data_IF_177759563055
#
_entry.id   IF_177759563055
#
_cell.length_a   1.000
_cell.length_b   1.000
_cell.length_c   1.000
_cell.angle_alpha   90.00
_cell.angle_beta   90.00
_cell.angle_gamma   90.00
#
_symmetry.space_group_name_H-M   'P 1'
#
loop_
_entity.id
_entity.type
_entity.pdbx_description
1 polymer ?
#
# COMPACT_ATOMS: atom_id res chain seq x y z
N UNK A 1 -20.34 72.15 30.69
CA UNK A 1 -21.28 70.85 30.73
C UNK A 1 -20.34 69.66 30.16
N UNK A 2 -20.36 69.14 30.50
CA UNK A 2 -20.36 67.09 30.04
C UNK A 2 -20.64 66.27 29.13
N UNK A 3 -20.19 66.25 28.08
CA UNK A 3 -20.47 64.88 27.25
C UNK A 3 -19.11 64.43 26.95
N UNK A 4 -19.44 62.93 27.31
CA UNK A 4 -17.85 62.21 27.11
C UNK A 4 -18.47 61.18 26.18
N UNK A 5 -17.69 61.25 24.43
CA UNK A 5 -17.84 60.55 23.88
C UNK A 5 -17.27 59.22 24.53
N UNK A 6 -17.90 57.95 24.23
CA UNK A 6 -17.50 56.33 24.57
C UNK A 6 -17.76 56.05 23.61
N UNK A 7 -16.10 55.43 23.37
CA UNK A 7 -15.92 54.67 22.08
C UNK A 7 -16.73 53.48 21.95
N UNK A 8 -17.22 52.95 21.03
CA UNK A 8 -17.95 51.58 20.35
C UNK A 8 -16.54 50.83 20.57
N UNK A 9 -16.12 49.99 21.34
CA UNK A 9 -15.48 48.78 20.96
C UNK A 9 -16.38 47.42 20.83
N UNK A 10 -16.10 46.77 20.15
CA UNK A 10 -16.33 45.05 19.92
C UNK A 10 -17.78 45.07 19.88
N UNK A 11 -18.03 44.89 18.78
CA UNK A 11 -19.42 43.92 18.75
C UNK A 11 -19.00 42.33 18.72
N UNK A 12 -19.77 42.07 20.06
CA UNK A 12 -19.49 40.97 19.95
C UNK A 12 -20.77 39.69 19.33
N UNK A 13 -20.11 38.73 18.52
CA UNK A 13 -21.15 37.83 18.11
C UNK A 13 -22.16 37.35 18.78
N UNK A 14 -23.32 37.59 17.92
CA UNK A 14 -24.73 36.75 18.87
C UNK A 14 -24.55 35.28 19.28
N UNK A 15 -24.99 35.44 20.84
CA UNK A 15 -24.84 34.36 21.26
C UNK A 15 -26.04 33.61 20.58
N UNK A 16 -25.68 32.15 19.77
CA UNK A 16 -26.78 31.15 19.34
C UNK A 16 -25.94 30.71 17.65
N UNK A 17 -25.10 31.03 17.59
CA UNK A 17 -24.13 30.17 16.67
C UNK A 17 -23.79 28.98 17.15
N UNK A 18 -24.23 27.44 16.50
CA UNK A 18 -24.32 26.59 16.98
C UNK A 18 -22.57 26.44 15.71
N UNK A 19 -21.67 26.84 16.63
CA UNK A 19 -20.43 26.53 16.31
C UNK A 19 -20.45 24.73 16.25
N UNK A 20 -20.67 24.69 14.64
CA UNK A 20 -20.56 23.13 14.18
C UNK A 20 -18.92 22.86 14.50
N UNK A 21 -19.10 21.36 15.62
CA UNK A 21 -17.78 21.33 16.24
C UNK A 21 -17.11 20.53 15.62
N UNK A 22 -18.09 19.49 14.73
CA UNK A 22 -17.17 18.44 13.63
C UNK A 22 -16.87 19.79 12.48
N UNK A 23 -17.22 20.42 11.76
CA UNK A 23 -16.77 21.50 11.24
C UNK A 23 -15.13 22.25 11.51
N UNK A 24 -15.21 22.44 12.55
CA UNK A 24 -14.50 23.11 13.22
C UNK A 24 -12.91 22.20 13.22
N UNK A 25 -13.40 20.51 13.78
CA UNK A 25 -12.54 19.97 13.76
C UNK A 25 -11.92 19.18 12.64
N UNK A 26 -12.43 19.08 11.67
CA UNK A 26 -12.24 19.10 10.14
C UNK A 26 -11.43 20.32 9.82
N UNK A 27 -11.58 21.53 10.10
CA UNK A 27 -10.60 22.63 10.01
C UNK A 27 -9.32 22.51 10.58
N UNK A 28 -9.10 21.88 11.82
CA UNK A 28 -7.98 21.60 12.33
C UNK A 28 -6.98 20.27 11.50
N UNK A 29 -7.46 19.28 10.81
CA UNK A 29 -7.22 17.87 10.45
C UNK A 29 -6.23 18.34 9.11
N UNK A 30 -7.20 19.76 8.20
CA UNK A 30 -7.08 20.02 6.76
C UNK A 30 -5.79 21.02 7.00
N UNK A 31 -5.08 21.62 8.18
CA UNK A 31 -3.97 22.70 8.54
C UNK A 31 -2.49 21.86 8.38
N UNK A 32 -1.67 21.92 8.20
CA UNK A 32 -0.44 21.68 8.21
C UNK A 32 0.04 20.78 9.20
N UNK A 33 0.71 19.53 9.33
CA UNK A 33 0.60 18.97 10.23
C UNK A 33 1.67 19.78 12.03
N UNK A 34 2.30 20.67 10.97
CA UNK A 34 3.07 21.33 12.11
C UNK A 34 2.37 22.65 12.95
N UNK A 35 1.27 22.88 12.17
CA UNK A 35 0.19 23.45 12.70
C UNK A 35 -0.72 23.31 13.53
N UNK A 36 -1.15 22.31 13.52
CA UNK A 36 -2.26 20.97 14.37
C UNK A 36 -2.20 21.85 15.39
N UNK A 37 -0.97 21.40 16.18
CA UNK A 37 -1.16 21.06 17.84
C UNK A 37 -1.43 22.67 18.32
N UNK A 38 -1.22 23.83 17.76
CA UNK A 38 -0.96 25.39 17.96
C UNK A 38 -2.93 25.80 17.64
N UNK A 39 -2.96 25.51 16.44
CA UNK A 39 -4.39 25.55 15.97
C UNK A 39 -5.98 24.43 17.07
N UNK A 40 -5.42 23.13 17.50
CA UNK A 40 -6.04 22.78 18.29
C UNK A 40 -6.28 22.95 19.67
N UNK A 41 -4.84 23.91 20.19
CA UNK A 41 -5.08 24.47 21.57
C UNK A 41 -5.64 26.20 21.40
N UNK A 42 -5.80 26.91 20.33
CA UNK A 42 -6.38 28.16 19.99
C UNK A 42 -8.17 27.99 20.11
N UNK A 43 -8.50 26.51 19.28
CA UNK A 43 -9.69 26.05 19.34
C UNK A 43 -10.23 25.83 20.66
N UNK A 44 -9.43 25.41 21.45
CA UNK A 44 -9.95 25.01 22.76
C UNK A 44 -10.35 26.00 23.61
N UNK A 45 -9.59 26.77 23.52
CA UNK A 45 -9.05 28.30 24.31
C UNK A 45 -10.42 28.80 23.90
N UNK A 46 -11.10 29.19 22.31
CA UNK A 46 -12.02 29.33 22.00
C UNK A 46 -13.40 29.22 22.42
N UNK A 47 -13.33 27.73 22.27
CA UNK A 47 -14.71 26.95 22.73
C UNK A 47 -14.54 27.23 24.35
N UNK A 48 -14.13 27.31 25.16
CA UNK A 48 -13.84 27.37 26.72
C UNK A 48 -14.03 28.63 26.92
N UNK A 49 -13.64 29.89 26.15
CA UNK A 49 -14.19 31.80 26.20
C UNK A 49 -15.77 31.13 26.03
N UNK A 50 -16.32 30.56 25.10
CA UNK A 50 -17.60 30.95 24.36
C UNK A 50 -18.35 30.02 25.82
N UNK A 51 -17.74 29.73 26.42
CA UNK A 51 -18.76 28.87 28.24
C UNK A 51 -18.89 27.33 27.63
N UNK A 52 -18.34 26.73 26.46
CA UNK A 52 -18.09 25.33 26.38
C UNK A 52 -17.07 24.61 26.43
N UNK A 53 -16.98 24.12 27.82
CA UNK A 53 -15.86 23.40 28.37
C UNK A 53 -15.98 22.14 27.67
N UNK A 54 -17.16 21.62 27.32
CA UNK A 54 -17.24 20.05 27.12
C UNK A 54 -16.32 20.06 25.62
N UNK A 55 -17.00 21.01 25.09
CA UNK A 55 -16.15 20.82 23.76
C UNK A 55 -14.75 21.26 23.50
N UNK A 56 -14.30 21.73 24.44
CA UNK A 56 -12.89 22.54 24.59
C UNK A 56 -12.42 21.41 25.19
N UNK A 57 -13.05 20.82 26.30
CA UNK A 57 -12.36 19.31 26.62
C UNK A 57 -12.38 18.05 25.22
N UNK A 58 -13.10 18.05 24.71
CA UNK A 58 -13.11 17.40 23.71
C UNK A 58 -12.33 17.37 22.27
N UNK A 59 -11.66 18.38 22.40
CA UNK A 59 -11.59 19.14 21.35
C UNK A 59 -9.77 18.94 21.56
N UNK A 60 -9.11 19.31 22.92
CA UNK A 60 -8.03 18.98 23.73
C UNK A 60 -7.73 17.46 23.96
N UNK A 61 -8.46 15.95 23.82
CA UNK A 61 -8.33 15.05 23.68
C UNK A 61 -7.56 14.47 22.06
N UNK A 62 -8.27 15.28 21.65
CA UNK A 62 -7.89 15.01 20.05
C UNK A 62 -6.10 14.60 19.86
N UNK A 63 -5.68 13.65 19.15
CA UNK A 63 -4.41 13.39 19.09
C UNK A 63 -3.81 14.08 18.22
N UNK A 64 -2.78 14.15 17.88
CA UNK A 64 -1.78 14.59 16.26
C UNK A 64 -1.74 13.62 16.02
N UNK A 65 -2.42 13.87 14.45
CA UNK A 65 -2.25 13.30 13.54
C UNK A 65 -0.38 12.53 13.30
N UNK A 66 -0.30 10.84 13.19
CA UNK A 66 1.28 10.66 12.62
C UNK A 66 1.78 11.38 11.67
N UNK A 67 2.83 11.07 10.91
CA UNK A 67 2.81 11.54 9.71
C UNK A 67 1.83 10.96 8.28
N UNK A 68 2.17 9.77 8.45
CA UNK A 68 1.28 9.12 7.21
C UNK A 68 -0.26 9.26 7.28
N UNK A 69 -0.63 9.27 8.97
CA UNK A 69 -2.17 9.62 8.98
C UNK A 69 -2.32 10.78 8.45
N UNK A 70 -1.83 11.75 8.38
CA UNK A 70 -1.81 13.10 8.59
C UNK A 70 -2.05 13.26 6.89
N UNK A 71 -1.26 12.65 6.16
CA UNK A 71 -1.16 12.23 4.35
C UNK A 71 -2.52 11.59 3.71
N UNK A 72 -2.76 10.87 4.64
CA UNK A 72 -4.06 9.77 4.43
C UNK A 72 -4.83 10.76 4.58
N UNK A 73 -5.19 11.63 5.54
CA UNK A 73 -6.28 12.60 6.11
C UNK A 73 -5.90 13.64 4.50
N UNK A 74 -5.31 14.16 4.42
CA UNK A 74 -5.25 14.85 3.07
C UNK A 74 -4.94 14.13 1.71
N UNK A 75 -4.96 12.84 1.31
CA UNK A 75 -5.55 12.08 0.24
C UNK A 75 -7.20 12.13 0.05
N UNK A 76 -7.42 11.66 1.39
CA UNK A 76 -9.01 11.96 1.67
C UNK A 76 -9.76 12.79 1.05
N UNK A 77 -9.41 14.16 1.63
CA UNK A 77 -9.83 15.39 0.75
C UNK A 77 -9.53 15.79 0.02
N UNK A 78 -8.02 15.77 -0.81
CA UNK A 78 -7.57 16.64 -2.16
C UNK A 78 -8.52 15.55 -3.41
N UNK A 79 -8.15 14.24 -3.13
CA UNK A 79 -8.84 12.50 -4.44
C UNK A 79 -9.79 12.12 -3.60
N UNK A 80 -10.76 12.75 -3.40
CA UNK A 80 -12.08 12.35 -2.70
C UNK A 80 -12.39 10.60 -3.37
N UNK A 81 -12.39 10.82 -4.72
CA UNK A 81 -13.10 9.72 -5.73
C UNK A 81 -11.82 8.80 -5.86
N UNK A 82 -10.71 9.22 -5.53
CA UNK A 82 -9.66 7.70 -5.12
C UNK A 82 -9.99 7.17 -4.17
N UNK A 83 -10.36 7.83 -2.85
CA UNK A 83 -10.21 7.50 -1.92
C UNK A 83 -11.53 6.66 -1.62
N UNK A 84 -12.51 6.92 -1.96
CA UNK A 84 -13.70 6.34 -2.63
C UNK A 84 -13.18 5.24 -3.05
N UNK A 85 -12.63 4.79 -4.48
CA UNK A 85 -12.02 3.72 -5.54
C UNK A 85 -11.44 2.71 -4.44
N UNK A 86 -10.64 3.39 -3.44
CA UNK A 86 -9.67 2.51 -2.40
C UNK A 86 -10.44 1.77 -1.63
N UNK A 87 -11.62 2.70 -1.08
CA UNK A 87 -12.57 1.74 -0.06
C UNK A 87 -13.65 0.44 -0.87
N UNK A 88 -14.28 1.15 -2.01
CA UNK A 88 -14.80 -0.05 -2.69
C UNK A 88 -14.16 -1.27 -3.46
N UNK A 89 -12.46 -0.63 -3.42
CA UNK A 89 -11.61 -1.72 -4.11
C UNK A 89 -11.49 -2.67 -2.48
N UNK A 90 -11.23 -2.16 -1.82
CA UNK A 90 -10.87 -2.78 -0.37
C UNK A 90 -12.18 -3.61 0.18
N UNK A 91 -13.39 -2.92 -0.31
CA UNK A 91 -15.31 -4.16 0.26
C UNK A 91 -14.77 -5.52 -0.98
N UNK A 92 -14.62 -4.81 -1.95
CA UNK A 92 -14.87 -5.78 -2.94
C UNK A 92 -13.91 -6.92 -2.36
N UNK A 93 -12.10 -6.90 -2.24
CA UNK A 93 -11.68 -7.49 -2.10
C UNK A 93 -11.94 -8.29 -0.60
N UNK A 94 -12.46 -7.84 0.32
CA UNK A 94 -12.95 -8.49 1.78
C UNK A 94 -14.06 -9.54 1.35
N UNK A 95 -15.08 -9.04 0.11
CA UNK A 95 -15.91 -9.97 0.07
C UNK A 95 -15.36 -11.05 -0.60
N UNK A 96 -14.20 -11.36 -1.82
CA UNK A 96 -13.68 -11.85 -2.43
C UNK A 96 -12.98 -13.17 -1.65
N UNK A 97 -12.60 -12.77 -0.23
CA UNK A 97 -11.87 -13.54 0.39
C UNK A 97 -12.90 -14.40 1.27
N UNK A 98 -13.98 -13.89 1.75
CA UNK A 98 -15.20 -14.78 2.44
C UNK A 98 -15.71 -15.65 1.09
N UNK A 99 -15.41 -15.40 -0.04
CA UNK A 99 -16.17 -16.08 -1.50
C UNK A 99 -15.01 -17.42 -1.32
N UNK A 100 -14.04 -17.11 -1.39
CA UNK A 100 -12.32 -17.47 -1.59
C UNK A 100 -12.63 -18.97 -2.22
N UNK A 101 -13.54 -20.29 -1.15
CA UNK A 101 -13.65 -20.94 -1.31
C UNK A 101 -15.17 -21.69 -2.22
N UNK A 102 -15.70 -20.71 -2.64
CA UNK A 102 -16.82 -20.51 -3.76
C UNK A 102 -15.85 -21.45 -4.92
N UNK A 103 -17.04 -22.15 -6.05
CA UNK A 103 -16.34 -21.94 -7.57
C UNK A 103 -16.15 -20.57 -8.19
N UNK A 104 -14.79 -20.31 -8.85
CA UNK A 104 -14.28 -19.47 -9.52
C UNK A 104 -13.70 -18.16 -8.07
N UNK A 105 -13.93 -18.70 -6.94
CA UNK A 105 -13.04 -17.91 -5.76
C UNK A 105 -11.49 -17.79 -5.96
N UNK A 106 -10.82 -18.57 -6.64
CA UNK A 106 -9.42 -18.39 -6.42
C UNK A 106 -9.01 -17.34 -7.53
N UNK A 107 -10.22 -17.17 -9.11
CA UNK A 107 -9.92 -16.03 -9.73
C UNK A 107 -10.50 -14.60 -8.97
N UNK A 108 -11.40 -14.78 -8.84
CA UNK A 108 -11.94 -13.93 -8.19
C UNK A 108 -11.54 -12.83 -6.87
N UNK A 109 -11.00 -13.68 -5.82
CA UNK A 109 -9.44 -13.16 -5.18
C UNK A 109 -8.06 -12.61 -5.72
N UNK A 110 -8.14 -12.99 -6.83
CA UNK A 110 -6.61 -12.16 -7.36
C UNK A 110 -7.30 -11.39 -8.56
N UNK A 111 -8.72 -11.15 -8.87
CA UNK A 111 -8.60 -10.01 -9.74
C UNK A 111 -9.40 -8.78 -8.62
N UNK A 112 -9.97 -8.83 -7.65
CA UNK A 112 -9.99 -7.84 -6.64
C UNK A 112 -8.48 -7.79 -5.94
N UNK A 113 -7.36 -8.49 -5.70
CA UNK A 113 -6.29 -7.71 -4.76
C UNK A 113 -5.52 -7.12 -6.01
N UNK A 114 -5.89 -7.68 -7.83
CA UNK A 114 -5.38 -6.66 -8.42
C UNK A 114 -5.59 -5.04 -8.55
N UNK A 115 -7.00 -5.32 -8.33
CA UNK A 115 -7.68 -3.90 -8.70
C UNK A 115 -7.60 -3.06 -7.28
N UNK A 116 -7.27 -3.61 -6.18
CA UNK A 116 -6.90 -2.74 -4.94
C UNK A 116 -5.11 -1.82 -4.85
N UNK A 117 -4.03 -3.21 -5.51
CA UNK A 117 -3.29 -2.66 -5.51
C UNK A 117 -2.96 -1.43 -6.34
N UNK A 118 -3.52 -1.45 -7.32
CA UNK A 118 -3.64 -0.46 -8.55
C UNK A 118 -4.56 1.11 -8.12
N UNK A 119 -5.34 1.02 -7.15
CA UNK A 119 -5.58 2.01 -6.33
C UNK A 119 -4.62 2.90 -5.69
N UNK A 120 -4.15 1.54 -4.54
CA UNK A 120 -3.04 1.89 -3.60
C UNK A 120 -1.92 2.58 -4.21
N UNK A 121 -1.66 1.72 -5.47
CA UNK A 121 -0.47 1.94 -6.68
C UNK A 121 -0.79 3.65 -6.85
N UNK A 122 -1.51 4.01 -6.79
CA UNK A 122 -2.20 5.70 -7.68
C UNK A 122 -2.18 6.79 -6.64
N UNK A 123 -2.83 6.38 -5.45
CA UNK A 123 -2.61 7.13 -3.97
C UNK A 123 -1.34 7.55 -3.81
N UNK A 124 -0.55 6.71 -4.06
CA UNK A 124 1.09 6.45 -3.50
C UNK A 124 1.75 7.72 -4.23
N UNK A 125 1.18 7.55 -5.40
CA UNK A 125 2.21 8.24 -6.67
C UNK A 125 1.46 10.00 -6.09
N UNK A 126 0.92 10.34 -5.25
CA UNK A 126 0.45 11.62 -4.94
C UNK A 126 1.04 11.92 -3.55
N UNK A 127 1.21 10.98 -2.90
CA UNK A 127 1.48 11.23 -1.39
C UNK A 127 3.56 11.73 -1.06
N UNK A 128 4.29 11.88 -2.57
CA UNK A 128 5.48 12.85 -1.89
C UNK A 128 5.32 14.32 -1.94
N UNK A 129 3.84 14.71 -3.05
CA UNK A 129 3.85 16.29 -2.95
C UNK A 129 3.32 16.34 -1.51
N UNK A 130 2.36 15.72 -1.04
CA UNK A 130 1.27 15.60 0.30
C UNK A 130 2.99 15.80 1.46
N UNK A 131 4.08 14.72 1.34
CA UNK A 131 4.85 14.02 2.42
C UNK A 131 5.69 16.16 2.29
N UNK A 132 5.98 16.91 1.10
CA UNK A 132 6.64 17.78 1.52
C UNK A 132 5.93 18.95 2.01
N UNK A 133 4.71 19.35 2.01
CA UNK A 133 4.42 20.05 2.33
C UNK A 133 3.74 19.91 3.94
N UNK A 134 3.82 18.65 4.29
CA UNK A 134 3.55 18.63 5.93
C UNK A 134 5.02 18.76 6.50
N UNK A 135 6.10 19.21 6.36
CA UNK A 135 7.21 19.99 6.77
C UNK A 135 7.62 18.89 8.27
N UNK A 136 7.85 17.47 7.51
CA UNK A 136 7.82 16.84 8.85
C UNK A 136 8.96 16.40 9.21
N UNK A 137 9.27 16.20 10.92
CA UNK A 137 10.58 16.04 11.35
C UNK A 137 10.58 15.01 12.13
N UNK A 138 9.94 14.02 11.93
CA UNK A 138 9.64 12.30 12.82
C UNK A 138 10.94 11.99 12.54
N UNK A 139 11.20 10.51 12.95
CA UNK A 139 12.27 9.84 12.58
C UNK A 139 11.45 8.47 12.15
N UNK A 140 12.15 8.06 11.12
CA UNK A 140 11.21 6.76 10.72
C UNK A 140 10.87 6.66 9.46
N UNK A 141 10.49 5.70 8.24
CA UNK A 141 10.03 5.54 6.88
C UNK A 141 8.47 5.73 6.99
N UNK A 142 7.93 7.01 6.80
CA UNK A 142 6.47 7.52 6.91
C UNK A 142 5.73 7.32 5.56
N UNK A 143 6.71 6.76 4.28
CA UNK A 143 6.08 6.15 3.22
C UNK A 143 5.66 5.17 2.92
N UNK A 144 6.54 3.95 3.86
CA UNK A 144 6.50 3.08 4.09
C UNK A 144 5.20 2.67 4.75
N UNK A 145 4.98 3.41 6.04
CA UNK A 145 3.49 3.00 6.80
C UNK A 145 2.61 3.52 6.37
N UNK A 146 2.41 4.72 5.26
CA UNK A 146 1.45 5.04 4.70
C UNK A 146 0.99 3.87 3.52
N UNK A 147 2.26 3.46 2.81
CA UNK A 147 1.87 2.39 2.11
C UNK A 147 1.11 1.02 2.95
N UNK A 148 1.42 0.81 4.28
CA UNK A 148 1.20 -0.71 4.76
C UNK A 148 -0.44 -0.19 5.34
N UNK A 149 -0.51 1.29 5.66
CA UNK A 149 -1.73 1.50 5.98
C UNK A 149 -3.18 1.60 4.88
N UNK A 150 -2.80 2.14 3.72
CA UNK A 150 -3.54 2.00 2.09
C UNK A 150 -3.89 0.40 1.83
N UNK A 151 -2.96 -0.48 2.15
CA UNK A 151 -2.94 -2.11 2.01
C UNK A 151 -4.03 -2.78 3.24
N UNK A 152 -3.98 -2.02 4.40
CA UNK A 152 -4.59 -2.63 5.66
C UNK A 152 -6.11 -2.26 5.55
N UNK A 153 -6.42 -1.36 3.75
CA UNK A 153 -8.05 -0.75 4.26
C UNK A 153 -9.20 -1.96 3.49
N UNK A 154 -8.47 -3.13 3.28
CA UNK A 154 -9.26 -4.47 3.46
C UNK A 154 -9.65 -5.01 4.76
N UNK A 155 -9.05 -4.85 5.65
CA UNK A 155 -8.87 -5.61 7.11
C UNK A 155 -9.05 -4.76 8.02
N UNK A 156 -9.06 -3.47 7.69
CA UNK A 156 -9.25 -2.34 9.09
C UNK A 156 -10.80 -2.21 9.23
N UNK A 157 -10.73 -1.88 10.98
CA UNK A 157 -12.12 -1.74 11.01
C UNK A 157 -13.06 -0.69 10.44
N UNK A 158 -14.63 -0.55 11.09
CA UNK A 158 -15.04 -0.11 10.17
C UNK A 158 -15.41 1.36 10.56
N UNK A 159 -14.65 1.65 11.96
CA UNK A 159 -14.71 2.82 12.33
C UNK A 159 -13.52 3.71 12.21
N UNK A 160 -12.47 2.67 12.14
CA UNK A 160 -11.39 3.79 10.93
C UNK A 160 -11.01 4.08 9.82
N UNK A 161 -11.97 2.88 9.22
CA UNK A 161 -12.62 3.52 7.39
C UNK A 161 -13.53 4.64 7.66
N UNK A 162 -14.20 4.43 8.23
CA UNK A 162 -15.21 6.06 8.00
C UNK A 162 -14.37 7.20 8.39
N UNK A 163 -13.28 7.13 9.72
CA UNK A 163 -12.16 7.99 10.09
C UNK A 163 -11.19 7.92 8.82
N UNK A 164 -11.27 7.82 8.00
CA UNK A 164 -10.56 7.20 6.74
C UNK A 164 -11.32 8.93 5.94
N UNK A 165 -12.18 7.84 5.47
CA UNK A 165 -13.33 8.91 4.59
C UNK A 165 -13.55 10.00 5.18
N UNK A 166 -13.41 10.72 6.12
CA UNK A 166 -13.67 11.98 6.71
C UNK A 166 -12.20 12.30 6.86
N UNK A 167 -11.18 11.85 6.45
CA UNK A 167 -9.80 12.48 6.78
C UNK A 167 -9.69 12.57 8.33
N UNK A 168 -10.06 12.10 9.37
CA UNK A 168 -9.49 12.80 10.76
C UNK A 168 -8.76 11.39 11.35
N UNK A 169 -8.04 10.66 10.46
CA UNK A 169 -7.05 9.42 10.87
C UNK A 169 -5.92 10.08 12.28
N UNK A 170 -6.34 9.77 13.43
CA UNK A 170 -4.90 10.18 14.64
C UNK A 170 -3.27 9.11 14.33
N UNK A 171 -3.72 7.73 13.53
CA UNK A 171 -2.67 6.84 13.56
C UNK A 171 -2.88 6.40 12.36
N UNK A 172 -1.60 5.44 12.44
CA UNK A 172 -2.06 4.17 10.92
C UNK A 172 -2.91 3.76 11.03
N UNK A 173 -3.56 3.06 9.84
CA UNK A 173 -4.42 2.01 9.67
C UNK A 173 -3.92 0.55 10.15
N UNK A 174 -3.92 0.16 11.03
CA UNK A 174 -3.26 -1.62 11.66
C UNK A 174 -4.75 -2.50 10.83
N UNK A 175 -3.97 -3.73 10.44
CA UNK A 175 -5.10 -4.97 9.91
C UNK A 175 -5.78 -4.96 11.26
N UNK A 176 -6.78 -5.41 10.99
CA UNK A 176 -8.39 -5.47 12.19
C UNK A 176 -7.73 -7.07 12.93
N UNK A 177 -7.33 -6.62 14.22
CA UNK A 177 -6.94 -7.85 14.84
C UNK A 177 -7.92 -9.46 14.89
N UNK A 178 -7.98 -10.33 14.92
CA UNK A 178 -8.40 -11.24 15.24
C UNK A 178 -9.59 -10.81 16.53
N UNK A 179 -8.93 -10.21 17.58
CA UNK A 179 -9.65 -9.14 18.51
C UNK A 179 -11.07 -8.89 18.28
N UNK A 180 -11.23 -8.05 17.51
CA UNK A 180 -12.61 -7.05 16.39
C UNK A 180 -13.51 -8.19 16.19
N UNK A 181 -13.00 -9.64 15.61
CA UNK A 181 -14.01 -10.50 15.42
C UNK A 181 -14.47 -11.09 16.81
N UNK A 182 -13.75 -11.54 17.65
CA UNK A 182 -13.73 -11.97 19.08
C UNK A 182 -14.87 -10.83 19.98
N UNK A 183 -14.42 -9.68 19.58
CA UNK A 183 -15.02 -8.38 20.78
C UNK A 183 -16.40 -8.72 20.61
N UNK A 184 -17.36 -9.16 19.68
CA UNK A 184 -18.91 -9.24 19.96
C UNK A 184 -19.16 -10.34 20.88
N UNK A 185 -18.60 -11.48 21.89
CA UNK A 185 -19.03 -12.84 22.38
C UNK A 185 -18.17 -12.38 23.99
N UNK A 186 -17.80 -11.64 24.09
CA UNK A 186 -16.76 -11.58 25.37
C UNK A 186 -17.02 -10.27 26.18
N UNK A 187 -18.34 -9.63 26.28
CA UNK A 187 -18.25 -8.85 27.63
C UNK A 187 -18.16 -8.72 28.84
N UNK A 188 -17.18 -8.46 29.64
CA UNK A 188 -16.71 -8.08 30.81
C UNK A 188 -15.53 -7.33 31.16
N UNK A 189 -14.80 -6.02 31.82
CA UNK A 189 -13.87 -6.30 32.47
C UNK A 189 -13.93 -6.95 33.66
N UNK A 190 -12.25 -7.66 34.28
CA UNK A 190 -11.77 -7.70 35.44
C UNK A 190 -11.27 -7.12 36.05
N UNK A 191 -11.91 -7.56 37.85
CA UNK A 191 -11.17 -6.54 38.98
C UNK A 191 -11.02 -7.71 40.08
N UNK A 192 -10.05 -7.83 40.38
CA UNK A 192 -9.34 -7.85 41.62
C UNK A 192 -8.23 -8.67 42.45
N UNK A 193 -7.51 -8.38 43.09
CA UNK A 193 -7.36 -7.45 44.60
C UNK A 193 -6.25 -6.92 44.77
N UNK A 194 -6.26 -6.03 45.75
CA UNK A 194 -5.23 -5.49 46.20
C UNK A 194 -5.30 -6.08 47.89
N UNK A 195 -3.77 -6.80 48.14
CA UNK A 195 -3.62 -6.68 49.74
C UNK A 195 -3.68 -5.39 50.66
N UNK A 196 -4.02 -5.33 51.82
CA UNK A 196 -4.07 -4.63 53.38
C UNK A 196 -3.66 -5.53 54.26
N UNK A 197 -3.07 -5.72 55.30
CA UNK A 197 -3.03 -6.10 56.52
C UNK A 197 -3.44 -5.00 57.46
N UNK A 198 -2.95 -5.60 58.79
CA UNK A 198 -3.11 -4.91 60.20
C UNK A 198 -4.23 -5.63 61.26
N UNK A 199 -4.07 -6.59 61.73
CA UNK A 199 -4.18 -6.62 63.21
C UNK A 199 -4.59 -6.00 64.46
N UNK A 200 -5.37 -6.80 65.12
CA UNK A 200 -5.52 -6.62 66.62
C UNK A 200 -5.48 -7.41 67.33
N UNK A 201 -5.29 -7.28 68.62
CA UNK A 201 -4.86 -7.72 70.03
C UNK A 201 -6.56 -8.04 70.99
N UNK A 202 -6.52 -9.18 71.85
CA UNK A 202 -7.38 -8.67 72.95
C UNK A 202 -6.67 -10.29 74.18
N UNK A 203 -6.94 -9.64 75.46
CA UNK A 203 -6.46 -10.04 76.69
C UNK A 203 -7.05 -10.81 77.46
N UNK A 204 -7.14 -11.89 78.33
CA UNK A 204 -7.76 -12.39 79.30
C UNK A 204 -7.90 -13.98 79.88
N UNK A 205 -7.62 -14.36 80.77
CA UNK A 205 -7.18 -14.38 82.10
C UNK A 205 -7.09 -15.13 82.71
N UNK A 206 -5.94 -15.24 84.02
CA UNK A 206 -5.48 -16.04 84.68
C UNK A 206 -6.54 -16.91 85.60
N UNK A 207 -5.82 -18.27 85.86
CA UNK A 207 -6.07 -19.08 87.92
C UNK A 207 -5.33 -20.30 87.14
N UNK A 208 -3.81 -20.12 87.96
CA UNK A 208 -3.94 -20.48 89.28
C UNK A 208 -3.56 -22.27 89.26
N UNK A 209 -1.45 -22.19 89.97
CA UNK A 209 -1.26 -23.67 90.54
C UNK A 209 -1.76 -24.50 91.35
N UNK A 210 -1.22 -25.73 92.01
CA UNK A 210 -0.06 -25.89 91.89
C UNK A 210 0.91 -27.09 91.98
N UNK A 211 2.29 -27.67 91.69
CA UNK A 211 2.50 -28.53 92.94
C UNK A 211 3.50 -29.88 91.99
N UNK A 212 4.19 -30.17 91.89
CA UNK A 212 5.60 -31.02 92.79
C UNK A 212 5.76 -32.09 91.48
N UNK A 213 6.30 -32.94 90.59
CA UNK A 213 7.45 -33.51 91.50
C UNK A 213 8.14 -34.31 89.49
N UNK A 214 9.31 -34.54 89.71
CA UNK A 214 9.88 -35.46 88.59
C UNK A 214 10.57 -34.17 87.59
N UNK A 215 11.93 -34.22 87.18
CA UNK A 215 13.13 -34.82 87.88
C UNK A 215 14.09 -34.40 86.15
N UNK A 216 13.94 -33.85 85.67
CA UNK A 216 15.75 -34.44 85.00
C UNK A 216 15.28 -35.02 83.42
N UNK A 217 14.60 -34.63 82.79
CA UNK A 217 14.47 -34.64 81.24
C UNK A 217 14.12 -34.13 80.51
N UNK A 218 14.18 -32.39 80.65
CA UNK A 218 13.44 -31.88 79.61
C UNK A 218 14.21 -30.36 79.02
N UNK A 219 15.73 -30.91 79.23
CA UNK A 219 16.80 -29.98 78.59
C UNK A 219 17.29 -30.65 77.36
N UNK A 220 17.03 -31.58 77.28
CA UNK A 220 17.52 -32.24 76.11
C UNK A 220 16.49 -32.33 75.29
N UNK A 221 15.43 -31.99 75.07
CA UNK A 221 14.42 -32.27 74.23
C UNK A 221 13.78 -30.77 73.79
N UNK A 222 14.68 -29.89 73.98
CA UNK A 222 14.13 -28.64 73.37
C UNK A 222 15.85 -28.76 72.84
N UNK A 223 16.95 -28.55 72.65
CA UNK A 223 17.82 -29.05 71.99
C UNK A 223 17.50 -30.03 70.34
N UNK A 224 17.23 -31.02 71.24
CA UNK A 224 17.07 -31.88 69.28
C UNK A 224 16.08 -31.26 68.70
N UNK A 225 15.28 -30.93 68.84
CA UNK A 225 14.19 -30.01 68.59
C UNK A 225 14.35 -28.74 67.68
N UNK A 226 15.55 -28.06 68.18
CA UNK A 226 16.51 -26.96 67.35
C UNK A 226 16.89 -27.56 66.39
N UNK A 227 18.18 -28.81 66.75
CA UNK A 227 18.91 -29.21 65.94
C UNK A 227 17.96 -29.85 64.34
N UNK A 228 17.09 -30.67 64.62
CA UNK A 228 16.31 -30.86 63.88
C UNK A 228 15.70 -30.02 62.81
N UNK A 229 15.23 -28.76 63.29
CA UNK A 229 14.57 -27.58 62.64
C UNK A 229 15.63 -26.85 61.70
N UNK A 230 17.04 -26.70 61.88
CA UNK A 230 18.17 -26.51 61.77
C UNK A 230 18.43 -26.99 60.64
N UNK A 231 18.24 -28.77 60.73
CA UNK A 231 18.51 -29.54 59.49
C UNK A 231 17.53 -29.71 58.13
N UNK A 232 16.38 -29.50 58.56
CA UNK A 232 15.30 -29.25 57.79
C UNK A 232 15.26 -27.65 57.00
N UNK A 233 15.71 -27.05 57.76
CA UNK A 233 16.06 -25.32 57.02
C UNK A 233 17.12 -25.65 56.26
N UNK A 234 18.11 -26.45 56.34
CA UNK A 234 19.37 -26.72 55.18
C UNK A 234 18.60 -27.64 54.04
N UNK A 235 17.88 -28.37 54.50
CA UNK A 235 17.50 -28.99 53.62
C UNK A 235 16.76 -28.27 52.33
N UNK A 236 15.61 -27.79 53.01
CA UNK A 236 14.54 -26.59 52.52
C UNK A 236 15.73 -25.87 51.56
N UNK A 237 16.78 -25.22 52.19
CA UNK A 237 17.54 -24.36 51.39
C UNK A 237 18.20 -25.20 50.28
N UNK A 238 18.55 -26.31 50.64
CA UNK A 238 19.28 -26.79 49.49
C UNK A 238 18.43 -27.07 48.05
N UNK A 239 17.15 -27.85 48.54
CA UNK A 239 16.09 -28.20 47.54
C UNK A 239 15.94 -26.56 46.92
N UNK A 240 15.75 -25.76 47.70
CA UNK A 240 15.39 -24.42 46.83
C UNK A 240 16.60 -23.99 46.02
N UNK A 241 17.92 -24.08 46.04
CA UNK A 241 18.79 -23.52 45.41
C UNK A 241 18.64 -25.04 44.16
N UNK A 242 18.48 -26.28 44.38
CA UNK A 242 18.47 -27.05 43.36
C UNK A 242 16.85 -26.53 42.10
N UNK A 243 16.24 -26.47 43.18
CA UNK A 243 14.79 -25.97 41.89
C UNK A 243 15.30 -24.16 41.24
N UNK A 244 16.23 -23.57 42.17
CA UNK A 244 16.45 -22.17 41.32
C UNK A 244 17.32 -22.35 40.24
N UNK A 245 18.14 -23.62 40.54
CA UNK A 245 19.38 -24.11 39.38
C UNK A 245 18.84 -24.68 38.25
N UNK A 246 17.46 -25.48 38.71
CA UNK A 246 17.18 -25.80 37.57
C UNK A 246 16.10 -24.98 36.73
N UNK A 247 15.50 -24.30 37.37
CA UNK A 247 14.67 -23.33 36.54
C UNK A 247 15.35 -22.22 35.64
N UNK A 248 16.55 -22.16 36.34
CA UNK A 248 17.78 -21.10 35.22
C UNK A 248 18.35 -22.21 34.67
N UNK A 249 18.48 -23.35 34.30
CA UNK A 249 19.03 -24.12 33.43
C UNK A 249 17.82 -24.23 32.08
N UNK A 250 16.15 -24.34 32.42
CA UNK A 250 15.67 -24.33 31.79
C UNK A 250 15.11 -23.33 30.99
N UNK A 251 15.67 -21.96 31.61
CA UNK A 251 15.32 -20.99 30.63
C UNK A 251 16.21 -20.48 30.09
N UNK A 252 17.49 -21.05 30.35
CA UNK A 252 18.82 -20.76 29.19
C UNK A 252 18.92 -22.08 28.23
N UNK A 253 17.92 -23.26 28.50
CA UNK A 253 17.56 -24.06 27.13
C UNK A 253 16.79 -23.45 26.54
N UNK A 254 15.32 -22.99 26.84
CA UNK A 254 14.13 -22.26 26.34
C UNK A 254 14.70 -21.45 25.11
N UNK A 255 16.28 -20.36 25.90
CA UNK A 255 16.89 -19.22 25.31
C UNK A 255 17.02 -19.26 24.06
N UNK A 256 18.15 -20.74 24.12
CA UNK A 256 18.85 -21.32 23.50
C UNK A 256 18.41 -21.53 21.83
N UNK A 257 17.04 -22.64 22.21
CA UNK A 257 16.08 -22.51 21.41
C UNK A 257 15.62 -22.06 20.32
N UNK A 258 14.61 -20.71 21.08
CA UNK A 258 14.49 -19.47 20.50
C UNK A 258 15.76 -18.63 19.72
N UNK A 259 16.78 -18.40 19.97
CA UNK A 259 17.83 -17.86 19.64
C UNK A 259 18.38 -18.76 18.35
N UNK A 260 18.37 -20.14 18.09
CA UNK A 260 18.54 -21.04 16.89
C UNK A 260 17.28 -21.05 15.98
N UNK A 261 15.30 -20.99 16.41
CA UNK A 261 14.62 -21.21 15.66
C UNK A 261 14.90 -19.34 14.60
N UNK A 262 15.09 -18.28 15.45
CA UNK A 262 15.64 -17.03 15.28
C UNK A 262 16.72 -16.87 14.02
N UNK A 263 17.58 -17.61 14.31
CA UNK A 263 18.82 -17.76 13.13
C UNK A 263 18.66 -18.73 12.20
N UNK A 264 17.61 -19.63 11.69
CA UNK A 264 17.04 -20.72 11.16
C UNK A 264 16.05 -20.28 10.23
N UNK A 265 15.31 -19.05 11.03
CA UNK A 265 14.04 -18.45 10.41
C UNK A 265 14.97 -17.15 9.08
N UNK A 266 16.29 -16.55 9.87
CA UNK A 266 16.67 -15.32 9.48
C UNK A 266 17.44 -15.91 8.43
N UNK A 267 17.83 -17.42 8.14
CA UNK A 267 18.82 -17.89 7.31
C UNK A 267 17.24 -18.71 6.09
N UNK A 268 16.50 -18.47 6.30
CA UNK A 268 15.24 -19.42 5.54
C UNK A 268 14.72 -18.23 4.55
N UNK A 269 14.89 -16.61 5.65
CA UNK A 269 14.15 -15.78 4.93
C UNK A 269 15.55 -14.91 4.00
N UNK A 270 16.57 -15.19 4.33
CA UNK A 270 18.26 -15.17 3.39
C UNK A 270 18.21 -15.69 2.16
N UNK A 271 17.65 -17.23 2.38
CA UNK A 271 17.58 -17.89 1.16
C UNK A 271 16.62 -17.66 0.15
N UNK A 272 15.25 -17.31 0.72
CA UNK A 272 14.38 -17.12 -0.48
C UNK A 272 14.87 -15.44 -1.01
N UNK A 273 15.00 -14.68 -0.27
CA UNK A 273 15.36 -13.00 -0.94
C UNK A 273 16.31 -13.77 -2.17
N UNK A 274 17.48 -14.35 -1.68
CA UNK A 274 18.16 -14.99 -2.89
C UNK A 274 17.77 -15.60 -4.35
N UNK A 275 16.63 -16.36 -3.67
CA UNK A 275 15.76 -16.86 -4.69
C UNK A 275 15.20 -16.24 -5.79
N UNK A 276 14.64 -15.29 -4.95
CA UNK A 276 14.17 -14.31 -5.23
C UNK A 276 15.01 -13.41 -6.23
N UNK A 277 15.89 -13.19 -5.82
CA UNK A 277 16.74 -12.04 -6.97
C UNK A 277 17.23 -12.87 -7.53
N UNK A 278 17.60 -14.56 -7.56
CA UNK A 278 18.22 -15.19 -9.09
C UNK A 278 16.97 -14.96 -10.26
N UNK A 279 15.55 -15.30 -9.38
CA UNK A 279 14.80 -15.42 -10.63
C UNK A 279 14.18 -14.22 -10.90
N UNK A 280 14.28 -12.71 -10.45
CA UNK A 280 14.21 -11.30 -10.89
C UNK A 280 15.51 -11.20 -11.73
N UNK A 281 16.96 -11.53 -11.50
CA UNK A 281 17.92 -11.28 -12.60
C UNK A 281 18.05 -12.35 -13.77
N UNK A 282 17.35 -13.54 -13.49
CA UNK A 282 17.00 -14.35 -14.88
C UNK A 282 15.82 -14.32 -15.78
N UNK A 283 14.67 -13.32 -15.05
CA UNK A 283 13.80 -12.70 -15.82
C UNK A 283 14.41 -11.47 -16.83
N UNK A 284 14.87 -10.79 -15.95
CA UNK A 284 15.53 -9.12 -16.80
C UNK A 284 16.65 -10.14 -17.78
N UNK A 285 17.31 -10.85 -17.57
CA UNK A 285 18.35 -11.37 -19.11
C UNK A 285 17.14 -12.16 -19.89
N UNK A 286 16.37 -12.68 -19.47
CA UNK A 286 15.28 -13.28 -20.56
C UNK A 286 14.88 -12.03 -21.40
N UNK A 287 14.14 -10.86 -20.78
CA UNK A 287 13.68 -9.79 -21.24
C UNK A 287 14.50 -9.06 -21.91
N UNK A 288 16.00 -9.09 -21.40
CA UNK A 288 16.65 -8.49 -22.79
C UNK A 288 17.18 -9.01 -23.44
N UNK A 289 17.15 -10.73 -23.58
CA UNK A 289 16.89 -11.24 -24.69
C UNK A 289 15.99 -11.28 -26.02
N UNK A 290 15.01 -10.87 -25.31
CA UNK A 290 13.70 -11.00 -26.02
C UNK A 290 13.55 -9.79 -26.86
N UNK A 291 13.95 -8.50 -26.09
CA UNK A 291 14.04 -7.28 -26.53
C UNK A 291 15.29 -7.17 -27.66
N UNK A 292 16.08 -7.66 -27.89
CA UNK A 292 17.41 -7.98 -28.73
C UNK A 292 16.76 -8.83 -30.17
N UNK A 293 16.34 -9.42 -29.75
CA UNK A 293 14.93 -10.22 -31.02
C UNK A 293 14.44 -9.72 -31.87
N UNK A 294 13.18 -9.11 -30.72
CA UNK A 294 12.46 -7.87 -31.45
C UNK A 294 13.13 -6.93 -32.45
N UNK A 295 14.04 -6.36 -31.74
CA UNK A 295 14.79 -5.71 -31.93
C UNK A 295 15.60 -6.18 -33.67
N UNK A 296 16.19 -6.92 -33.40
CA UNK A 296 16.83 -7.85 -34.99
C UNK A 296 15.56 -8.43 -35.90
N UNK A 297 14.49 -9.03 -35.55
CA UNK A 297 13.11 -9.05 -36.47
C UNK A 297 12.57 -7.56 -36.56
N UNK A 298 12.45 -6.50 -36.17
CA UNK A 298 12.01 -5.42 -36.57
C UNK A 298 13.05 -4.63 -37.63
N UNK A 299 14.50 -4.63 -37.57
CA UNK A 299 15.41 -4.05 -38.63
C UNK A 299 15.56 -5.07 -39.91
N UNK A 300 15.05 -7.06 -40.04
CA UNK A 300 14.76 -7.50 -40.94
C UNK A 300 13.50 -7.41 -41.39
N UNK A 301 12.65 -6.78 -40.68
CA UNK A 301 10.95 -6.43 -41.31
C UNK A 301 11.31 -5.26 -42.12
N UNK A 302 12.19 -4.32 -41.46
CA UNK A 302 12.28 -2.86 -42.58
C UNK A 302 13.37 -3.16 -43.41
N UNK A 303 13.93 -3.86 -43.82
CA UNK A 303 14.73 -4.16 -45.05
C UNK A 303 14.17 -5.14 -45.78
N UNK A 304 13.31 -5.84 -45.34
CA UNK A 304 12.04 -7.03 -46.47
C UNK A 304 11.15 -5.71 -47.14
N UNK A 305 10.87 -5.14 -46.31
CA UNK A 305 9.79 -3.43 -46.58
C UNK A 305 10.56 -3.03 -47.99
N UNK A 306 11.82 -2.25 -47.88
CA UNK A 306 12.73 -1.44 -48.26
C UNK A 306 13.06 -2.09 -49.91
N UNK A 307 13.38 -3.49 -49.59
CA UNK A 307 13.70 -4.39 -50.59
C UNK A 307 12.52 -4.97 -51.81
N UNK A 308 11.26 -4.92 -51.01
CA UNK A 308 9.83 -5.08 -51.82
C UNK A 308 9.59 -3.89 -52.59
N UNK A 309 9.60 -2.42 -51.78
CA UNK A 309 9.49 -1.50 -52.48
C UNK A 309 10.37 -1.21 -53.57
N UNK A 310 11.55 -1.45 -53.40
CA UNK A 310 12.65 -1.60 -54.65
C UNK A 310 11.97 -2.45 -55.81
N UNK A 311 11.90 -3.57 -55.25
CA UNK A 311 11.01 -4.31 -56.69
C UNK A 311 9.90 -4.13 -57.27
N UNK A 312 9.13 -3.07 -56.62
CA UNK A 312 7.54 -2.37 -56.72
C UNK A 312 7.96 -1.71 -57.93
N UNK A 313 8.85 -0.93 -57.16
CA UNK A 313 8.70 0.13 -58.39
C UNK A 313 9.86 -0.04 -59.65
N UNK A 314 10.76 -1.02 -59.35
CA UNK A 314 11.40 -1.75 -60.48
C UNK A 314 10.53 -2.56 -61.76
N UNK A 315 9.17 -3.09 -61.11
CA UNK A 315 8.29 -3.66 -61.67
C UNK A 315 7.28 -2.39 -62.69
N UNK A 316 7.06 -1.05 -61.83
CA UNK A 316 6.38 -0.35 -62.64
C UNK A 316 7.11 0.03 -63.54
N UNK A 317 8.54 0.51 -63.55
CA UNK A 317 8.97 0.95 -64.90
C UNK A 317 9.51 0.05 -65.60
N UNK A 318 9.44 -1.40 -65.40
CA UNK A 318 9.29 -2.50 -66.22
C UNK A 318 8.20 -2.52 -67.31
N UNK A 319 7.03 -2.42 -66.45
CA UNK A 319 5.70 -2.26 -66.99
C UNK A 319 5.58 -0.74 -68.41
N UNK A 320 5.95 0.38 -67.42
CA UNK A 320 5.78 1.46 -68.64
C UNK A 320 6.57 1.24 -69.92
N UNK A 321 8.40 0.60 -69.06
CA UNK A 321 8.65 1.00 -70.77
C UNK A 321 8.46 -0.36 -71.69
N UNK A 322 7.68 -1.36 -70.96
CA UNK A 322 7.22 -2.04 -72.12
C UNK A 322 5.89 -1.97 -72.31
N UNK A 323 4.77 -0.78 -72.22
CA UNK A 323 3.91 0.06 -72.77
C UNK A 323 4.57 1.21 -73.42
N UNK A 324 5.98 1.69 -73.72
CA UNK A 324 6.39 2.92 -74.56
C UNK A 324 6.90 1.76 -75.78
N UNK A 325 7.62 0.67 -75.39
CA UNK A 325 7.95 -0.75 -76.60
C UNK A 325 6.48 -0.71 -77.80
N UNK A 326 5.98 -1.40 -76.63
CA UNK A 326 4.40 -1.80 -77.68
C UNK A 326 3.76 -0.61 -78.60
N UNK A 327 3.26 0.86 -77.46
CA UNK A 327 3.54 1.97 -78.21
C UNK A 327 4.27 2.05 -80.06
N UNK A 328 6.05 2.38 -79.70
CA UNK A 328 6.52 2.59 -80.79
C UNK A 328 6.56 1.44 -81.75
N UNK A 329 6.21 0.10 -81.26
CA UNK A 329 5.84 -1.19 -82.57
C UNK A 329 4.38 -1.23 -83.40
N UNK A 330 3.67 -0.38 -82.88
CA UNK A 330 2.06 -0.22 -83.08
C UNK A 330 2.55 0.96 -84.59
N UNK A 331 2.91 1.86 -83.38
CA UNK A 331 3.47 3.39 -84.54
C UNK A 331 4.16 3.34 -85.59
N UNK A 332 5.27 2.04 -85.99
CA UNK A 332 5.96 1.30 -86.62
C UNK A 332 5.69 0.73 -87.77
N UNK A 333 4.27 -0.66 -87.67
CA UNK A 333 3.28 -1.07 -88.04
C UNK A 333 2.45 0.20 -88.68
N UNK A 334 2.24 0.66 -88.27
CA UNK A 334 2.06 1.73 -88.79
C UNK A 334 2.13 2.40 -90.22
N UNK A 335 3.50 2.93 -89.81
CA UNK A 335 4.37 3.67 -90.97
C UNK A 335 4.42 2.48 -92.01
N UNK A 336 4.66 1.60 -91.52
CA UNK A 336 4.93 0.25 -92.74
C UNK A 336 3.61 0.37 -93.90
N UNK A 337 2.77 0.02 -92.98
CA UNK A 337 1.75 0.29 -93.83
C UNK A 337 1.09 1.17 -94.53
N UNK A 338 1.20 2.01 -94.12
CA UNK A 338 0.97 3.74 -95.18
C UNK A 338 2.62 3.57 -96.24
N UNK A 339 3.51 3.15 -95.91
CA UNK A 339 4.75 2.92 -96.68
C UNK A 339 4.29 2.02 -98.17
N UNK A 340 3.84 0.63 -97.63
CA UNK A 340 3.29 0.04 -98.57
C UNK A 340 1.96 0.26 -99.28
N UNK A 341 0.74 0.65 -98.89
CA UNK A 341 -0.09 1.60 -99.82
C UNK A 341 0.73 2.64 -100.33
N UNK A 342 1.41 3.67 -100.25
CA UNK A 342 2.34 4.56 -101.16
C UNK A 342 2.73 3.71 -102.42
N UNK A 343 3.49 2.43 -101.69
CA UNK A 343 4.18 1.89 -102.79
C UNK A 343 3.48 1.26 -103.90
N UNK A 344 2.34 1.10 -103.27
CA UNK A 344 0.97 0.12 -104.31
C UNK A 344 0.73 1.32 -105.22
N UNK A 345 0.68 1.98 -104.35
CA UNK A 345 -0.15 2.96 -105.42
C UNK A 345 1.08 3.69 -106.58
N UNK A 346 1.87 3.97 -106.01
CA UNK A 346 3.27 4.23 -107.01
C UNK A 346 3.13 3.23 -108.31
N UNK A 347 3.58 1.93 -108.06
CA UNK A 347 3.10 0.29 -108.57
C UNK A 347 1.86 1.16 -109.68
N UNK A 348 0.95 1.36 -109.52
CA UNK A 348 -0.28 1.66 -110.20
C UNK A 348 -0.01 2.54 -111.04
N UNK A 349 0.40 3.91 -110.76
CA UNK A 349 0.59 4.83 -111.44
C UNK A 349 1.70 4.65 -112.42
N UNK A 350 2.77 3.87 -112.15
CA UNK A 350 3.44 3.18 -113.56
C UNK A 350 2.95 3.08 -114.08
N UNK A 351 2.35 1.49 -113.89
CA UNK A 351 1.53 0.95 -114.77
C UNK A 351 0.59 1.83 -116.06
N UNK A 352 0.11 2.11 -115.25
CA UNK A 352 -0.78 3.55 -115.88
C UNK A 352 -0.09 4.57 -116.79
N UNK A 353 1.01 4.77 -116.31
CA UNK A 353 2.10 5.51 -117.40
C UNK A 353 2.57 4.87 -118.98
N UNK A 354 2.95 3.42 -118.08
CA UNK A 354 3.42 2.29 -119.30
C UNK A 354 2.43 2.22 -120.37
N UNK A 355 1.43 2.13 -119.91
CA UNK A 355 -0.45 1.58 -120.78
C UNK A 355 -0.13 2.99 -121.51
N UNK A 356 0.05 4.09 -121.05
CA UNK A 356 -0.55 5.86 -122.09
C UNK A 356 0.81 5.92 -123.53
N UNK A 357 1.62 5.26 -122.51
CA UNK A 357 3.05 5.13 -123.30
C UNK A 357 2.64 4.46 -124.57
N UNK A 358 2.55 3.23 -124.28
CA UNK A 358 2.38 2.08 -125.40
C UNK A 358 0.99 2.86 -126.71
N UNK A 359 -0.29 3.45 -125.66
CA UNK A 359 -0.99 3.80 -126.40
C UNK A 359 -0.11 5.09 -127.65
N UNK A 360 0.58 5.98 -127.03
CA UNK A 360 1.14 7.03 -128.13
C UNK A 360 2.22 6.74 -129.08
N UNK A 361 3.07 5.46 -128.99
CA UNK A 361 3.89 4.81 -129.69
C UNK A 361 3.15 3.67 -131.01
N UNK A 362 1.87 3.86 -131.36
CA UNK A 362 1.07 3.27 -132.32
C UNK A 362 0.56 3.99 -133.42
#
# INVERSE_FOLDING_TARGET
MASRTKGTRGGAPPPGGVVDEEEEVDALYKKPLADFTRARDELAKRLRQAGDKGASDRVKALRRPTAAAWTLNQLARRYPQRMEALLDAGERLREAQRGALGPGGAQGLKDAGQKHRAVVNELLRAAPALFAEGGYREKGNPMDRLRDSLLATPTASPSDLELLARGRLSGELEPGDLSDMLGLLRGRPSERPAEAGAGRRSKGAKAETPARRRGRAEKEAPERQKRAGEEREKQRAAKEREQKARRAADEREKKAKLAAERRERKERLAAEQRQQKAQLAAAEKERDQASREASRAAKEADRLTKEAARMSRAAEKAEEAARAARKRADEAERSAAEAQQKAAEGASRLEAAEDRLDRLGR
#
